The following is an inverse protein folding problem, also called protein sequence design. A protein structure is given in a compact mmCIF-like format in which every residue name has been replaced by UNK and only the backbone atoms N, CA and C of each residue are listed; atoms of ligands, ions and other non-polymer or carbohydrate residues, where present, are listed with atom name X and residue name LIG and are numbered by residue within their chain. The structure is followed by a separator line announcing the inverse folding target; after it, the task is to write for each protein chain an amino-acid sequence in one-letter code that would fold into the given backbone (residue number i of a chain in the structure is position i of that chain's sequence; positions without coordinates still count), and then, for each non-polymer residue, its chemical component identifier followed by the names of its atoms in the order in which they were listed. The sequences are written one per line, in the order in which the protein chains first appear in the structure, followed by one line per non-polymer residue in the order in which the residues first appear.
data_IF_038139033876
#
_entry.id   IF_038139033876
#
_cell.length_a   1.000
_cell.length_b   1.000
_cell.length_c   1.000
_cell.angle_alpha   90.00
_cell.angle_beta   90.00
_cell.angle_gamma   90.00
#
_symmetry.space_group_name_H-M   'P 1'
#
loop_
_entity.id
_entity.type
_entity.pdbx_description
1 polymer ?
#
# COMPACT_ATOMS: atom_id res chain seq x y z
N UNK A 1 -17.56 -31.98 22.89
CA UNK A 1 -17.67 -30.94 21.98
C UNK A 1 -16.38 -30.22 22.12
N UNK A 2 -16.09 -29.65 20.98
CA UNK A 2 -14.64 -28.59 21.80
C UNK A 2 -15.66 -26.98 21.75
N UNK A 3 -14.96 -26.37 21.96
CA UNK A 3 -15.13 -24.44 22.03
C UNK A 3 -15.96 -24.28 20.73
N UNK A 4 -15.22 -24.09 19.59
CA UNK A 4 -15.66 -23.69 18.27
C UNK A 4 -17.13 -24.47 17.63
N UNK A 5 -17.38 -25.92 18.44
CA UNK A 5 -18.61 -26.58 18.01
C UNK A 5 -19.84 -26.16 19.01
N UNK A 6 -19.47 -25.93 20.07
CA UNK A 6 -20.55 -25.26 20.89
C UNK A 6 -21.04 -23.77 20.54
N UNK A 7 -19.50 -22.87 19.81
CA UNK A 7 -19.94 -21.56 19.55
C UNK A 7 -20.92 -21.35 18.40
N UNK A 8 -20.79 -22.67 17.59
CA UNK A 8 -21.54 -23.12 16.49
C UNK A 8 -23.19 -23.39 16.50
N UNK A 9 -23.09 -24.02 17.60
CA UNK A 9 -24.57 -24.64 17.94
C UNK A 9 -25.00 -23.16 18.37
N UNK A 10 -24.43 -22.49 19.33
CA UNK A 10 -24.92 -20.89 19.63
C UNK A 10 -25.02 -19.78 18.71
N UNK A 11 -24.64 -20.06 17.45
CA UNK A 11 -24.66 -19.04 16.60
C UNK A 11 -25.72 -19.48 15.40
N UNK A 12 -26.17 -20.89 15.25
CA UNK A 12 -27.20 -21.59 14.85
C UNK A 12 -28.44 -21.52 15.37
N UNK A 13 -28.48 -21.17 16.74
CA UNK A 13 -29.63 -21.20 17.71
C UNK A 13 -29.95 -19.23 17.54
N UNK A 14 -29.30 -18.51 17.70
CA UNK A 14 -29.57 -17.08 17.66
C UNK A 14 -29.95 -16.68 16.42
N UNK A 15 -29.64 -17.27 15.45
CA UNK A 15 -30.08 -17.41 13.99
C UNK A 15 -31.50 -17.99 13.99
N UNK A 16 -31.71 -19.00 14.12
CA UNK A 16 -32.78 -20.00 14.24
C UNK A 16 -34.88 -19.10 15.01
N UNK A 17 -33.78 -18.47 15.96
CA UNK A 17 -34.91 -18.13 17.31
C UNK A 17 -34.87 -16.26 17.31
N UNK A 18 -34.04 -15.93 15.72
CA UNK A 18 -33.86 -14.38 15.84
C UNK A 18 -33.43 -13.49 17.10
N UNK A 19 -32.60 -13.98 17.78
CA UNK A 19 -32.11 -14.05 19.36
C UNK A 19 -31.63 -12.07 19.20
N UNK A 20 -32.07 -11.10 19.11
CA UNK A 20 -31.32 -9.80 19.38
C UNK A 20 -30.64 -9.79 20.16
N UNK A 21 -30.97 -9.81 21.45
CA UNK A 21 -30.18 -9.98 22.37
C UNK A 21 -28.60 -10.69 22.13
N UNK A 22 -29.06 -12.04 21.99
CA UNK A 22 -28.15 -12.51 21.55
C UNK A 22 -26.68 -12.55 20.34
N UNK A 23 -27.28 -11.79 19.40
CA UNK A 23 -26.59 -11.33 18.61
C UNK A 23 -25.47 -9.96 18.84
N UNK A 24 -26.29 -9.21 19.78
CA UNK A 24 -25.87 -7.97 20.43
C UNK A 24 -24.50 -8.76 21.29
N UNK A 25 -24.99 -9.47 21.70
CA UNK A 25 -23.47 -9.54 23.27
C UNK A 25 -22.23 -10.65 22.49
N UNK A 26 -22.76 -11.16 21.66
CA UNK A 26 -22.11 -12.27 21.20
C UNK A 26 -21.18 -11.88 19.73
N UNK A 27 -21.97 -11.41 18.65
CA UNK A 27 -21.54 -10.84 17.44
C UNK A 27 -20.02 -9.94 17.48
N UNK A 28 -19.86 -9.26 18.14
CA UNK A 28 -18.56 -8.95 18.49
C UNK A 28 -17.19 -9.78 18.45
N UNK A 29 -17.46 -10.24 19.58
CA UNK A 29 -16.41 -11.25 19.88
C UNK A 29 -16.46 -12.42 19.30
N UNK A 30 -17.47 -13.12 18.45
CA UNK A 30 -17.35 -14.30 17.92
C UNK A 30 -16.53 -14.00 16.55
N UNK A 31 -16.81 -13.08 15.61
CA UNK A 31 -16.25 -12.00 14.89
C UNK A 31 -14.64 -12.45 15.20
N UNK A 32 -13.79 -11.48 16.03
CA UNK A 32 -12.76 -11.52 16.61
C UNK A 32 -12.12 -13.06 17.11
N UNK A 33 -13.04 -13.83 17.56
CA UNK A 33 -12.54 -15.40 18.03
C UNK A 33 -12.24 -16.05 16.79
N UNK A 34 -13.17 -15.79 15.56
CA UNK A 34 -13.47 -16.93 14.30
C UNK A 34 -13.06 -16.00 13.12
N UNK A 35 -11.66 -15.24 13.27
CA UNK A 35 -11.58 -14.30 12.43
C UNK A 35 -10.73 -15.05 10.70
N UNK A 36 -10.52 -16.14 10.82
CA UNK A 36 -10.27 -17.25 10.22
C UNK A 36 -11.35 -18.32 9.52
N UNK A 37 -12.09 -17.95 10.45
CA UNK A 37 -12.84 -19.64 10.10
C UNK A 37 -14.46 -18.90 9.36
N UNK A 38 -14.08 -19.56 8.11
CA UNK A 38 -15.28 -19.74 6.66
C UNK A 38 -16.23 -19.87 7.37
N UNK A 39 -16.86 -20.57 7.60
CA UNK A 39 -18.16 -20.91 8.30
C UNK A 39 -18.79 -20.02 9.23
N UNK A 40 -17.98 -19.95 10.23
CA UNK A 40 -18.42 -19.07 11.40
C UNK A 40 -18.98 -17.51 11.01
N UNK A 41 -18.14 -17.12 9.84
CA UNK A 41 -18.23 -15.70 9.19
C UNK A 41 -19.28 -15.61 8.57
N UNK A 42 -19.29 -16.70 7.77
CA UNK A 42 -20.84 -16.45 7.33
C UNK A 42 -22.01 -16.94 7.40
N UNK A 43 -21.88 -17.53 8.83
CA UNK A 43 -23.47 -16.98 9.40
C UNK A 43 -23.65 -15.93 10.57
N UNK A 44 -21.88 -15.27 10.92
CA UNK A 44 -22.06 -14.00 11.34
C UNK A 44 -22.60 -12.62 10.57
N UNK A 45 -22.39 -12.94 8.86
CA UNK A 45 -22.73 -11.85 7.80
C UNK A 45 -24.02 -12.24 7.77
N UNK A 46 -25.16 -13.27 7.61
CA UNK A 46 -26.18 -13.84 8.34
C UNK A 46 -27.37 -12.54 9.21
N UNK A 47 -26.21 -12.72 10.05
CA UNK A 47 -26.96 -11.72 11.06
C UNK A 47 -26.25 -10.46 11.16
N UNK A 48 -25.42 -10.20 10.67
CA UNK A 48 -25.14 -8.60 9.96
C UNK A 48 -26.07 -7.80 9.14
N UNK A 49 -26.59 -8.57 8.23
CA UNK A 49 -27.51 -8.55 6.50
C UNK A 49 -28.85 -8.50 7.32
N UNK A 50 -28.82 -8.61 8.91
CA UNK A 50 -30.56 -8.91 9.57
C UNK A 50 -31.02 -7.54 10.24
N UNK A 51 -32.19 -7.54 9.83
CA UNK A 51 -32.95 -6.48 10.19
C UNK A 51 -34.08 -6.44 11.90
N UNK A 52 -33.39 -8.09 12.68
CA UNK A 52 -34.00 -8.39 13.66
C UNK A 52 -33.18 -7.86 15.10
N UNK A 53 -31.53 -7.32 14.88
CA UNK A 53 -31.50 -7.08 16.28
C UNK A 53 -30.46 -5.59 16.05
N UNK A 54 -29.84 -5.12 17.03
CA UNK A 54 -29.03 -3.26 17.01
C UNK A 54 -27.61 -3.66 17.33
N UNK A 55 -27.01 -4.78 16.68
CA UNK A 55 -25.77 -4.84 16.97
C UNK A 55 -25.00 -4.48 16.02
N UNK A 56 -25.13 -4.10 14.84
CA UNK A 56 -24.31 -3.91 13.59
C UNK A 56 -23.38 -3.30 13.67
N UNK A 57 -23.49 -2.09 14.73
CA UNK A 57 -22.74 -0.67 14.66
C UNK A 57 -21.09 -1.29 15.49
N UNK A 58 -21.43 -2.85 16.04
CA UNK A 58 -20.23 -3.46 17.09
C UNK A 58 -19.90 -4.26 16.42
N UNK A 59 -20.62 -4.99 15.09
CA UNK A 59 -20.16 -6.06 14.13
C UNK A 59 -18.78 -5.79 13.18
N UNK A 60 -19.76 -4.20 12.39
CA UNK A 60 -18.92 -3.67 11.34
C UNK A 60 -17.49 -3.29 12.10
N UNK A 61 -17.28 -2.68 12.95
CA UNK A 61 -16.45 -2.16 13.90
C UNK A 61 -15.01 -3.62 14.16
N UNK A 62 -15.74 -4.74 14.18
CA UNK A 62 -15.47 -5.63 14.52
C UNK A 62 -14.36 -6.77 13.18
N UNK A 63 -15.46 -6.33 12.43
CA UNK A 63 -14.85 -6.73 11.08
C UNK A 63 -13.88 -5.36 10.43
N UNK A 64 -13.72 -4.27 10.29
CA UNK A 64 -12.74 -3.33 10.53
C UNK A 64 -11.42 -4.11 11.03
N UNK A 65 -11.86 -4.44 12.36
CA UNK A 65 -10.64 -4.69 13.04
C UNK A 65 -9.52 -6.16 12.51
N UNK A 66 -10.69 -6.99 12.19
CA UNK A 66 -10.10 -8.05 11.45
C UNK A 66 -9.54 -8.37 10.57
N UNK A 67 -9.97 -7.18 9.28
CA UNK A 67 -9.48 -6.86 7.94
C UNK A 67 -9.73 -7.89 6.91
N UNK A 68 -10.51 -8.79 7.42
CA UNK A 68 -10.40 -9.53 6.58
C UNK A 68 -11.37 -9.76 5.01
N UNK A 69 -10.78 -9.90 3.66
CA UNK A 69 -11.26 -10.03 2.54
C UNK A 69 -12.58 -10.74 2.19
N UNK A 70 -13.05 -11.61 3.02
CA UNK A 70 -14.32 -12.34 2.94
C UNK A 70 -15.45 -11.36 3.55
N UNK A 71 -14.99 -9.99 4.15
CA UNK A 71 -16.00 -9.56 4.58
C UNK A 71 -16.90 -8.71 3.52
N UNK A 72 -15.80 -8.16 2.65
CA UNK A 72 -16.12 -7.25 1.69
C UNK A 72 -17.49 -7.03 1.22
N UNK A 73 -17.95 -7.85 0.60
CA UNK A 73 -18.98 -7.93 0.09
C UNK A 73 -20.63 -7.67 1.47
N UNK A 74 -20.87 -8.38 2.51
CA UNK A 74 -21.44 -8.08 3.36
C UNK A 74 -21.28 -6.35 3.67
N UNK A 75 -20.07 -6.19 4.25
CA UNK A 75 -20.04 -4.95 4.61
C UNK A 75 -20.45 -3.77 3.17
N UNK A 76 -20.31 -4.20 2.26
CA UNK A 76 -21.12 -3.14 1.28
C UNK A 76 -21.95 -3.33 1.19
N UNK A 77 -23.09 -4.55 1.44
CA UNK A 77 -24.64 -4.61 1.29
C UNK A 77 -24.96 -3.98 2.23
N UNK A 78 -24.19 -4.03 3.57
CA UNK A 78 -24.94 -3.24 4.62
C UNK A 78 -24.52 -1.84 4.80
N UNK A 79 -23.96 -1.25 3.88
CA UNK A 79 -23.36 0.34 4.02
C UNK A 79 -24.29 0.89 3.02
N UNK A 80 -25.63 0.22 2.77
CA UNK A 80 -26.62 0.65 2.07
C UNK A 80 -27.94 0.23 2.89
N UNK A 81 -28.10 -0.37 3.59
CA UNK A 81 -28.85 -0.71 4.78
C UNK A 81 -29.82 0.09 5.23
N UNK A 82 -31.03 0.26 5.72
CA UNK A 82 -31.74 1.00 5.91
C UNK A 82 -32.95 0.45 7.30
N UNK A 83 -31.98 0.25 8.76
CA UNK A 83 -32.65 -0.61 9.73
C UNK A 83 -33.30 0.57 10.11
N UNK A 84 -35.01 0.13 10.88
CA UNK A 84 -35.49 1.18 11.18
C UNK A 84 -35.11 1.62 12.46
N UNK A 85 -33.78 1.23 13.37
CA UNK A 85 -33.84 1.57 15.02
C UNK A 85 -32.88 2.68 14.67
N UNK A 86 -32.09 3.08 12.88
CA UNK A 86 -31.07 4.01 13.04
C UNK A 86 -31.30 4.98 11.89
N UNK A 87 -32.52 5.06 11.39
CA UNK A 87 -33.51 6.27 10.03
C UNK A 87 -33.60 6.98 10.40
N UNK A 88 -33.82 7.54 11.97
CA UNK A 88 -33.60 8.63 12.29
C UNK A 88 -32.12 9.46 12.68
N UNK A 89 -31.00 9.01 12.06
CA UNK A 89 -29.64 9.47 12.69
C UNK A 89 -28.90 9.31 11.01
N UNK A 90 -29.21 10.97 10.62
CA UNK A 90 -28.67 11.39 9.56
C UNK A 90 -27.32 11.62 9.60
N UNK A 91 -26.17 11.03 10.57
CA UNK A 91 -25.14 10.98 10.11
C UNK A 91 -24.55 9.52 9.72
N UNK A 92 -25.65 8.58 9.72
CA UNK A 92 -25.59 7.09 8.95
C UNK A 92 -24.30 6.81 10.10
N UNK A 93 -23.69 6.72 10.93
CA UNK A 93 -22.73 5.92 12.29
C UNK A 93 -21.97 4.42 11.25
N UNK A 94 -23.65 3.58 10.99
CA UNK A 94 -22.70 1.87 10.60
C UNK A 94 -22.71 2.54 9.53
N UNK A 95 -22.73 3.15 8.20
CA UNK A 95 -22.90 3.19 6.87
C UNK A 95 -21.27 3.64 6.92
N UNK A 96 -20.74 4.58 7.81
CA UNK A 96 -19.33 5.35 7.87
C UNK A 96 -18.47 4.40 8.46
N UNK A 97 -18.99 3.19 9.39
CA UNK A 97 -18.12 2.18 9.68
C UNK A 97 -17.94 1.62 8.52
N UNK A 98 -18.71 1.29 7.69
CA UNK A 98 -18.76 0.30 7.04
C UNK A 98 -17.59 1.19 5.00
N UNK A 99 -17.77 2.16 5.29
CA UNK A 99 -16.49 2.77 4.49
C UNK A 99 -15.34 2.46 4.57
N UNK A 100 -14.91 2.50 6.62
CA UNK A 100 -13.96 2.46 7.19
C UNK A 100 -13.74 1.36 6.93
N UNK A 101 -14.30 -0.01 7.50
CA UNK A 101 -13.96 -1.63 7.28
C UNK A 101 -13.33 -1.63 5.44
N UNK A 102 -14.20 -1.26 4.67
CA UNK A 102 -14.12 -1.20 3.33
C UNK A 102 -12.66 -0.65 2.94
N UNK A 103 -11.73 0.58 3.35
CA UNK A 103 -11.12 0.91 3.67
C UNK A 103 -9.69 0.00 3.58
N UNK A 104 -9.87 -0.53 4.88
CA UNK A 104 -9.46 -1.18 6.50
C UNK A 104 -8.83 -2.52 4.88
N UNK A 105 -9.45 -3.07 4.61
CA UNK A 105 -9.88 -4.27 3.97
C UNK A 105 -8.86 -4.18 3.22
N UNK A 106 -8.79 -2.72 2.07
CA UNK A 106 -7.65 -2.62 1.31
C UNK A 106 -7.51 -3.24 0.24
N UNK A 107 -8.26 -4.38 -0.33
CA UNK A 107 -8.52 -4.76 -1.73
C UNK A 107 -9.04 -4.31 -2.87
N UNK A 108 -8.05 -5.04 -3.88
CA UNK A 108 -9.03 -3.90 -5.05
C UNK A 108 -10.69 -4.00 -5.33
N UNK A 109 -11.13 -4.74 -4.77
CA UNK A 109 -12.63 -5.24 -4.80
C UNK A 109 -13.29 -4.56 -3.57
N UNK A 110 -12.95 -4.53 -2.26
CA UNK A 110 -12.97 -3.17 -1.76
C UNK A 110 -13.01 -1.61 -2.07
N UNK A 111 -12.11 -1.43 -2.26
CA UNK A 111 -11.98 -0.35 -3.21
C UNK A 111 -13.16 0.26 -4.38
N UNK A 112 -13.37 -1.01 -5.16
CA UNK A 112 -14.56 -1.12 -6.30
C UNK A 112 -15.82 -0.67 -5.59
N UNK A 113 -15.79 -1.50 -4.54
CA UNK A 113 -17.28 -1.20 -3.72
C UNK A 113 -17.29 0.14 -2.96
N UNK A 114 -16.59 1.07 -2.40
CA UNK A 114 -16.21 2.52 -2.19
C UNK A 114 -16.22 3.41 -2.93
N UNK A 115 -16.05 3.19 -4.59
CA UNK A 115 -16.18 3.72 -5.62
C UNK A 115 -17.64 3.39 -6.17
N UNK A 116 -18.73 2.46 -6.01
CA UNK A 116 -19.75 2.25 -5.71
C UNK A 116 -20.89 3.18 -5.07
N UNK A 117 -20.27 3.24 -3.79
CA UNK A 117 -20.92 3.49 -2.28
C UNK A 117 -20.81 5.05 -2.42
N UNK A 118 -19.41 6.38 -3.21
CA UNK A 118 -19.31 7.11 -3.20
C UNK A 118 -20.48 7.87 -4.59
N UNK A 119 -20.84 6.68 -5.27
CA UNK A 119 -21.84 6.91 -6.35
C UNK A 119 -23.53 7.04 -6.30
N UNK A 120 -23.70 5.89 -5.62
CA UNK A 120 -25.20 5.67 -5.52
C UNK A 120 -25.45 5.42 -4.24
N UNK A 121 -24.74 6.08 -3.30
CA UNK A 121 -25.24 6.53 -1.72
C UNK A 121 -25.75 7.78 -1.80
N UNK A 122 -27.02 8.03 -0.51
CA UNK A 122 -26.83 9.43 0.00
C UNK A 122 -25.86 10.27 0.17
N UNK A 123 -25.94 11.75 0.00
CA UNK A 123 -24.92 12.53 -0.22
C UNK A 123 -23.50 12.38 1.23
N UNK A 124 -24.11 12.36 2.85
CA UNK A 124 -23.56 11.98 3.59
C UNK A 124 -22.99 10.80 3.74
N UNK A 125 -22.98 9.57 3.27
CA UNK A 125 -22.75 8.41 3.08
C UNK A 125 -21.67 8.12 1.94
N UNK A 126 -21.91 8.97 0.65
CA UNK A 126 -21.16 9.04 -0.58
C UNK A 126 -19.96 10.36 -0.21
N UNK A 127 -20.06 10.89 0.90
CA UNK A 127 -19.05 11.68 1.42
C UNK A 127 -18.27 10.97 2.07
N UNK A 128 -18.24 9.85 2.94
CA UNK A 128 -17.37 9.23 3.58
C UNK A 128 -16.58 8.22 2.83
N UNK A 129 -17.54 7.31 1.90
CA UNK A 129 -16.28 6.83 0.70
C UNK A 129 -15.54 7.55 0.02
N UNK A 130 -15.78 8.78 -0.65
CA UNK A 130 -15.05 10.01 -1.08
C UNK A 130 -13.82 10.33 -0.53
N UNK A 131 -14.29 10.26 1.05
CA UNK A 131 -12.73 10.99 1.63
C UNK A 131 -12.01 9.56 1.91
N UNK A 132 -12.41 8.22 2.06
CA UNK A 132 -11.30 7.25 2.14
C UNK A 132 -10.87 6.79 0.58
N UNK A 133 -11.27 7.41 -0.78
CA UNK A 133 -10.70 6.93 -1.97
C UNK A 133 -9.90 8.00 -1.85
N UNK A 134 -10.05 9.12 -1.61
CA UNK A 134 -9.09 10.59 -1.77
C UNK A 134 -7.88 10.26 -0.75
N UNK A 135 -7.79 9.72 0.09
CA UNK A 135 -7.04 9.20 1.01
C UNK A 135 -6.89 7.80 0.56
N UNK A 136 -7.01 6.79 -0.22
CA UNK A 136 -6.57 5.36 -0.36
C UNK A 136 -5.11 5.16 -0.41
N UNK A 137 -4.02 5.34 -0.81
CA UNK A 137 -2.75 5.22 -0.46
C UNK A 137 -2.24 5.87 1.27
N UNK A 138 -2.62 6.44 1.45
CA UNK A 138 -2.37 6.44 2.75
C UNK A 138 -3.09 5.85 3.69
N UNK A 139 -4.37 5.39 3.55
CA UNK A 139 -5.08 5.03 4.66
C UNK A 139 -4.05 3.06 4.26
N UNK A 140 -3.60 2.62 3.44
CA UNK A 140 -3.79 1.87 2.88
C UNK A 140 -2.03 1.54 3.72
N UNK A 141 -1.12 2.71 3.47
CA UNK A 141 0.23 2.51 4.21
C UNK A 141 0.35 2.93 5.94
N UNK A 142 -0.84 3.04 6.45
CA UNK A 142 -1.27 2.41 7.67
C UNK A 142 -1.25 1.49 7.97
N UNK A 143 -1.59 0.23 7.57
CA UNK A 143 -1.83 -1.22 7.55
C UNK A 143 -0.85 -2.32 6.66
N UNK A 144 0.11 -1.84 6.08
CA UNK A 144 1.21 -2.72 5.67
C UNK A 144 2.52 -2.31 6.51
N UNK A 145 3.83 -3.03 7.30
CA UNK A 145 5.06 -2.48 7.69
C UNK A 145 5.21 -1.43 6.08
N UNK A 146 5.67 -0.44 7.00
CA UNK A 146 6.56 0.54 6.35
C UNK A 146 7.84 0.67 6.56
N UNK A 147 8.66 1.17 5.67
CA UNK A 147 10.70 1.35 5.80
C UNK A 147 10.44 2.87 5.84
N UNK A 148 10.92 3.95 6.88
CA UNK A 148 11.04 5.45 6.60
C UNK A 148 11.11 5.97 8.10
N UNK A 149 11.55 6.87 8.28
CA UNK A 149 11.49 7.67 9.83
C UNK A 149 10.11 8.50 9.46
N UNK A 150 9.54 8.11 11.02
CA UNK A 150 8.26 8.28 11.09
C UNK A 150 7.92 10.16 11.60
N UNK A 151 9.02 10.81 11.39
CA UNK A 151 9.22 12.23 11.37
C UNK A 151 8.52 12.54 9.96
N UNK A 152 9.02 12.04 8.97
CA UNK A 152 8.94 12.29 7.98
C UNK A 152 7.52 11.80 7.62
N UNK A 153 6.45 12.10 8.26
CA UNK A 153 5.20 11.17 7.71
C UNK A 153 4.87 11.83 6.20
N UNK A 154 4.71 10.70 5.45
CA UNK A 154 4.72 10.83 3.89
C UNK A 154 5.72 10.64 3.13
N UNK A 155 7.00 10.38 3.43
CA UNK A 155 7.71 9.39 2.68
C UNK A 155 8.36 8.39 3.11
N UNK A 156 7.35 7.50 3.13
CA UNK A 156 7.80 5.94 4.06
C UNK A 156 7.64 5.29 2.76
N UNK A 157 8.16 4.14 2.57
CA UNK A 157 7.91 2.65 1.93
C UNK A 157 7.05 1.80 2.19
N UNK A 158 5.94 1.37 1.78
CA UNK A 158 5.41 0.29 2.13
C UNK A 158 5.89 -1.10 1.95
N UNK A 159 5.64 -1.87 2.57
CA UNK A 159 6.55 -3.13 2.30
C UNK A 159 5.19 -4.17 1.69
N UNK A 160 5.77 -5.18 1.15
CA UNK A 160 5.12 -6.41 1.02
C UNK A 160 5.57 -7.52 1.32
N UNK A 161 5.51 -9.13 1.30
CA UNK A 161 6.05 -10.21 1.48
C UNK A 161 6.38 -10.51 -0.20
N UNK A 162 7.38 -11.72 -0.70
CA UNK A 162 8.21 -11.67 -1.73
C UNK A 162 7.05 -12.41 -2.16
N UNK A 163 6.33 -13.38 -1.33
CA UNK A 163 5.26 -13.98 -2.47
C UNK A 163 4.31 -13.06 -3.14
N UNK A 164 4.00 -12.09 -1.84
CA UNK A 164 2.76 -11.52 -2.32
C UNK A 164 2.72 -10.38 -3.91
N UNK A 165 4.47 -9.65 -3.89
CA UNK A 165 4.99 -9.29 -5.11
C UNK A 165 5.07 -10.07 -6.49
N UNK A 166 4.94 -11.60 -6.07
CA UNK A 166 5.15 -11.95 -7.69
C UNK A 166 4.08 -12.52 -7.74
N UNK A 167 2.49 -12.23 -7.25
CA UNK A 167 0.90 -12.25 -8.19
C UNK A 167 1.13 -11.34 -8.91
N UNK A 168 1.23 -9.85 -8.34
CA UNK A 168 1.09 -8.68 -8.67
C UNK A 168 1.75 -8.36 -9.63
N UNK A 169 3.18 -8.77 -10.25
CA UNK A 169 3.72 -8.52 -11.22
C UNK A 169 4.03 -9.18 -12.29
N UNK A 170 4.09 -8.90 -13.75
CA UNK A 170 4.13 -9.61 -14.97
C UNK A 170 5.04 -10.62 -14.62
N UNK A 171 5.15 -12.08 -15.41
CA UNK A 171 5.86 -13.10 -14.93
C UNK A 171 7.26 -12.99 -16.62
N UNK A 172 7.03 -12.29 -16.99
CA UNK A 172 7.66 -11.78 -18.59
C UNK A 172 7.10 -10.51 -18.92
N UNK A 173 8.36 -10.12 -19.97
CA UNK A 173 7.76 -8.30 -20.56
C UNK A 173 8.77 -7.37 -20.35
N UNK A 174 8.54 -6.07 -21.32
CA UNK A 174 9.35 -5.26 -20.62
C UNK A 174 8.13 -4.04 -19.64
N UNK A 175 8.47 -3.89 -18.70
CA UNK A 175 7.38 -3.09 -17.84
C UNK A 175 7.84 -1.96 -17.24
N UNK A 176 7.73 -0.98 -16.83
CA UNK A 176 8.65 -0.13 -15.64
C UNK A 176 8.14 -0.17 -14.31
N UNK A 177 8.59 -1.04 -13.86
CA UNK A 177 8.65 -1.48 -12.21
C UNK A 177 9.02 -0.88 -11.27
N UNK A 178 8.63 -0.02 -10.44
CA UNK A 178 8.93 0.91 -9.06
C UNK A 178 7.99 0.94 -8.11
N UNK A 179 8.15 1.98 -7.13
CA UNK A 179 7.82 2.12 -5.73
C UNK A 179 7.06 3.18 -6.16
N UNK A 180 5.65 3.42 -6.00
CA UNK A 180 4.98 4.90 -6.27
C UNK A 180 4.42 5.07 -4.87
N UNK A 181 4.41 6.44 -4.50
CA UNK A 181 3.52 6.88 -3.58
C UNK A 181 2.83 8.21 -3.80
N UNK A 182 1.13 8.09 -3.59
CA UNK A 182 0.76 9.15 -3.08
C UNK A 182 0.69 9.77 -2.03
N UNK A 183 0.67 10.85 -2.00
CA UNK A 183 0.43 12.24 -1.31
C UNK A 183 -0.54 13.14 -1.45
N UNK A 184 -1.54 13.30 -0.21
CA UNK A 184 -2.95 14.00 -0.53
C UNK A 184 -2.49 14.78 0.42
N UNK A 185 -2.29 16.09 -0.03
CA UNK A 185 -2.13 17.70 1.38
C UNK A 185 -4.00 17.95 0.89
N UNK A 186 -4.89 17.17 1.91
CA UNK A 186 -6.23 18.51 2.14
C UNK A 186 -6.12 19.73 2.28
N UNK A 187 -6.97 20.19 1.00
CA UNK A 187 -7.06 21.93 1.61
C UNK A 187 -8.12 22.17 2.16
N UNK A 188 -9.31 21.25 1.44
CA UNK A 188 -10.65 21.60 2.08
C UNK A 188 -11.44 20.25 2.98
N UNK A 189 -11.62 20.74 4.13
CA UNK A 189 -11.80 19.46 5.17
C UNK A 189 -13.29 19.31 4.70
N UNK A 190 -14.32 20.41 3.86
CA UNK A 190 -15.93 20.13 3.03
C UNK A 190 -15.94 19.79 1.79
N UNK A 191 -16.78 18.89 1.59
CA UNK A 191 -16.67 18.07 0.66
C UNK A 191 -17.34 18.71 -0.64
N UNK A 192 -16.79 18.78 -2.37
CA UNK A 192 -15.87 17.47 -2.29
C UNK A 192 -14.80 17.72 -1.46
N UNK A 193 -13.85 17.05 -1.45
CA UNK A 193 -12.46 17.12 -0.67
C UNK A 193 -11.77 17.51 -1.86
N UNK A 194 -11.21 18.49 -1.73
CA UNK A 194 -9.93 19.33 -2.75
C UNK A 194 -8.48 19.13 -1.90
N UNK A 195 -7.81 17.75 -2.68
CA UNK A 195 -6.57 17.48 -2.60
C UNK A 195 -5.80 17.95 -3.50
N UNK A 196 -4.51 18.54 -3.17
CA UNK A 196 -3.37 18.39 -4.11
C UNK A 196 -2.95 16.62 -3.75
N UNK A 197 -3.48 15.87 -5.05
CA UNK A 197 -2.22 14.28 -4.78
C UNK A 197 -1.39 14.93 -5.42
N UNK A 198 -0.05 14.45 -4.84
CA UNK A 198 1.67 14.56 -5.47
C UNK A 198 1.72 13.15 -5.76
N UNK A 199 2.30 12.35 -6.84
CA UNK A 199 2.25 11.20 -7.12
C UNK A 199 4.09 11.08 -7.23
N UNK A 200 5.10 10.78 -6.03
CA UNK A 200 5.95 10.34 -6.15
C UNK A 200 6.81 8.84 -7.18
N UNK A 201 7.94 8.74 -7.62
CA UNK A 201 8.27 7.95 -7.85
C UNK A 201 9.71 7.72 -6.65
N UNK A 202 9.82 6.42 -6.34
CA UNK A 202 10.88 6.28 -5.71
C UNK A 202 12.17 5.23 -7.04
N UNK A 203 13.46 6.08 -6.66
CA UNK A 203 14.62 5.49 -7.39
C UNK A 203 15.74 5.28 -6.55
N UNK A 204 16.81 3.77 -6.93
CA UNK A 204 17.44 3.96 -6.11
C UNK A 204 19.06 3.42 -6.60
N UNK A 205 19.30 4.23 -5.74
CA UNK A 205 21.24 4.26 -6.36
C UNK A 205 22.37 3.76 -5.31
N UNK A 206 23.19 3.58 -5.76
CA UNK A 206 24.55 3.12 -4.76
C UNK A 206 25.56 4.69 -4.74
N UNK A 207 25.59 5.10 -2.93
CA UNK A 207 26.98 5.99 -2.92
C UNK A 207 27.37 5.66 -1.71
N UNK A 208 28.86 6.43 -1.90
CA UNK A 208 29.62 6.01 -0.48
C UNK A 208 29.21 6.32 0.78
N UNK A 209 29.84 5.52 2.06
CA UNK A 209 28.57 5.63 3.05
C UNK A 209 29.05 7.15 3.86
N UNK A 210 29.63 7.51 3.92
CA UNK A 210 30.45 8.69 3.80
C UNK A 210 29.14 9.74 3.52
N UNK A 211 28.95 9.54 2.40
CA UNK A 211 28.13 10.72 1.54
C UNK A 211 26.52 10.53 1.90
N UNK A 212 26.22 9.35 2.10
CA UNK A 212 25.03 8.78 2.76
C UNK A 212 24.52 9.51 4.21
N UNK A 213 26.12 9.25 5.09
CA UNK A 213 25.38 9.76 6.41
C UNK A 213 25.10 11.37 6.62
N UNK A 214 25.88 11.95 5.16
CA UNK A 214 26.18 13.52 4.86
C UNK A 214 24.90 14.29 4.81
N UNK A 215 24.19 13.46 3.79
CA UNK A 215 22.76 13.69 3.31
C UNK A 215 21.49 13.68 4.43
N UNK A 216 21.99 12.53 4.98
CA UNK A 216 20.95 11.86 5.97
C UNK A 216 20.68 12.97 7.25
N UNK A 217 22.00 13.66 8.25
CA UNK A 217 22.42 14.35 8.30
C UNK A 217 21.78 15.89 7.86
N UNK A 218 21.51 16.24 6.36
CA UNK A 218 21.47 17.23 6.41
C UNK A 218 19.62 17.80 6.30
N UNK A 219 19.32 16.38 6.02
CA UNK A 219 17.66 16.44 5.32
C UNK A 219 16.94 16.73 6.47
N UNK A 220 17.24 17.02 8.05
CA UNK A 220 16.49 18.00 8.73
C UNK A 220 16.85 19.43 8.66
N UNK A 221 17.30 19.68 7.67
CA UNK A 221 17.47 21.19 7.61
C UNK A 221 16.82 21.76 6.42
N UNK A 222 15.92 23.04 6.81
CA UNK A 222 14.89 23.64 5.79
C UNK A 222 15.35 23.43 4.46
N UNK A 223 16.79 23.36 3.98
CA UNK A 223 16.71 22.77 2.82
C UNK A 223 18.15 22.20 3.00
N UNK A 224 17.96 20.43 2.31
CA UNK A 224 18.63 19.23 2.58
C UNK A 224 20.04 19.20 1.31
N UNK A 225 21.04 19.22 2.11
CA UNK A 225 22.34 19.01 1.12
C UNK A 225 22.17 17.86 0.10
N UNK A 226 21.89 18.24 -1.03
CA UNK A 226 22.84 16.79 -2.00
C UNK A 226 23.86 16.89 -2.74
N UNK A 227 24.41 18.08 -2.73
CA UNK A 227 25.90 18.02 -3.53
C UNK A 227 26.42 16.94 -3.48
N UNK A 228 26.70 16.10 -2.33
CA UNK A 228 27.28 15.13 -1.99
C UNK A 228 27.18 13.69 -3.44
N UNK A 229 25.77 13.57 -3.48
CA UNK A 229 25.21 12.76 -4.15
C UNK A 229 25.94 12.77 -5.69
N UNK A 230 26.16 11.10 -5.93
CA UNK A 230 26.65 10.64 -7.24
C UNK A 230 25.49 9.77 -7.75
N UNK A 231 25.68 9.25 -8.99
CA UNK A 231 25.06 8.29 -10.48
C UNK A 231 25.41 8.40 -11.34
N UNK A 232 26.00 7.17 -11.64
CA UNK A 232 25.92 6.68 -13.26
C UNK A 232 24.82 6.08 -13.59
N UNK A 233 24.12 5.42 -12.65
CA UNK A 233 22.82 4.17 -12.66
C UNK A 233 21.89 4.67 -11.57
N UNK A 234 20.86 4.77 -11.98
CA UNK A 234 19.67 4.89 -11.44
C UNK A 234 19.22 3.50 -11.80
N UNK A 235 18.11 2.50 -10.69
CA UNK A 235 17.16 1.81 -10.67
C UNK A 235 16.23 2.37 -10.30
N UNK A 236 14.65 1.44 -10.96
CA UNK A 236 13.55 1.35 -10.24
C UNK A 236 13.32 0.59 -9.65
N UNK A 237 13.79 -0.90 -9.59
CA UNK A 237 13.28 -2.16 -9.32
C UNK A 237 14.37 -2.21 -7.62
N UNK A 238 13.75 -2.42 -6.92
CA UNK A 238 14.60 -2.86 -6.04
C UNK A 238 15.23 -4.38 -5.61
N UNK A 239 15.40 -5.16 -6.37
CA UNK A 239 15.58 -6.16 -6.40
C UNK A 239 17.19 -5.93 -7.60
N UNK A 240 16.95 -5.27 -8.45
CA UNK A 240 17.69 -4.97 -9.01
C UNK A 240 19.15 -3.95 -8.50
N UNK A 241 18.62 -3.03 -7.79
CA UNK A 241 19.74 -2.13 -7.30
C UNK A 241 20.12 -3.18 -6.06
N UNK A 242 19.82 -4.49 -5.37
CA UNK A 242 20.68 -5.05 -4.31
C UNK A 242 20.95 -6.20 -5.39
N UNK A 243 20.87 -6.41 -6.71
CA UNK A 243 21.66 -7.41 -7.40
C UNK A 243 23.29 -6.71 -7.51
N UNK A 244 22.52 -5.24 -8.15
CA UNK A 244 23.97 -4.16 -8.37
C UNK A 244 24.84 -3.95 -7.21
N UNK A 245 23.98 -4.03 -6.03
CA UNK A 245 24.72 -3.73 -4.65
C UNK A 245 25.69 -4.52 -4.13
N UNK A 246 24.99 -5.98 -4.48
CA UNK A 246 25.64 -7.33 -4.20
C UNK A 246 27.10 -7.80 -5.11
N UNK A 247 27.36 -7.37 -6.06
CA UNK A 247 28.08 -7.82 -7.23
C UNK A 247 28.87 -6.90 -7.05
N UNK A 248 29.15 -5.44 -6.57
CA UNK A 248 30.32 -4.66 -6.15
C UNK A 248 31.06 -5.21 -5.09
N UNK A 249 32.38 -6.10 -5.07
CA UNK A 249 32.67 -6.67 -4.13
C UNK A 249 33.12 -5.81 -3.12
N UNK A 250 32.86 -4.35 -2.73
CA UNK A 250 33.36 -3.43 -1.67
C UNK A 250 32.02 -3.99 -0.39
N UNK A 251 31.97 -4.59 -0.13
CA UNK A 251 31.18 -4.96 1.19
C UNK A 251 31.06 -3.98 2.49
N UNK A 252 31.42 -3.07 2.43
CA UNK A 252 31.66 -2.26 4.08
C UNK A 252 31.96 -0.36 3.48
N UNK A 253 31.78 0.05 2.52
CA UNK A 253 31.88 1.46 2.23
C UNK A 253 30.71 1.98 1.29
N UNK A 254 29.81 1.37 0.89
CA UNK A 254 28.87 1.88 -0.29
C UNK A 254 27.22 1.70 0.51
N UNK A 255 26.62 2.54 0.52
CA UNK A 255 24.95 3.09 1.07
C UNK A 255 24.32 2.55 -0.39
N UNK A 256 23.22 1.98 0.10
CA UNK A 256 21.63 2.24 -1.08
C UNK A 256 21.15 3.43 -0.29
N UNK A 257 20.44 3.90 -1.42
CA UNK A 257 19.62 4.93 -1.04
C UNK A 257 18.61 5.12 -1.79
N UNK A 258 17.08 5.12 -1.21
CA UNK A 258 15.89 5.73 -1.96
C UNK A 258 15.98 6.93 -2.52
N UNK A 259 15.34 7.34 -3.27
CA UNK A 259 15.38 8.83 -3.78
C UNK A 259 13.97 9.13 -4.23
N UNK A 260 13.18 10.11 -3.47
CA UNK A 260 11.77 10.83 -3.82
C UNK A 260 11.44 12.02 -5.23
N UNK A 261 11.59 11.47 -5.97
CA UNK A 261 11.16 12.56 -7.32
C UNK A 261 9.99 12.61 -7.40
N UNK A 262 9.28 13.77 -8.08
CA UNK A 262 7.66 13.23 -8.69
C UNK A 262 7.70 12.83 -9.59
N UNK A 263 6.83 11.94 -10.02
CA UNK A 263 6.27 11.58 -10.92
C UNK A 263 6.33 11.81 -12.58
N UNK A 264 5.97 13.02 -12.17
CA UNK A 264 5.96 14.05 -13.61
C UNK A 264 7.55 14.37 -13.61
N UNK A 265 8.15 14.73 -12.97
CA UNK A 265 9.56 15.02 -12.98
C UNK A 265 10.24 13.76 -13.83
N UNK A 266 10.05 12.40 -13.35
CA UNK A 266 10.24 11.11 -13.80
C UNK A 266 9.83 11.34 -15.28
N UNK A 267 8.70 11.42 -15.94
CA UNK A 267 8.24 11.61 -16.78
C UNK A 267 8.80 12.64 -17.72
N UNK A 268 9.37 13.52 -17.24
CA UNK A 268 10.54 14.55 -18.17
C UNK A 268 11.97 13.95 -18.39
N UNK A 269 12.14 12.99 -17.42
CA UNK A 269 13.45 11.99 -17.45
C UNK A 269 13.13 11.74 -18.78
N UNK A 270 12.67 10.43 -18.82
CA UNK A 270 12.29 9.56 -20.00
C UNK A 270 12.32 10.28 -21.45
N UNK A 271 11.87 11.58 -21.05
CA UNK A 271 11.92 12.06 -22.20
C UNK A 271 13.26 12.82 -23.00
N UNK A 272 14.02 12.63 -22.12
CA UNK A 272 15.69 13.39 -21.79
C UNK A 272 16.79 11.91 -22.29
N UNK A 273 16.31 11.11 -21.55
CA UNK A 273 17.40 9.56 -21.06
C UNK A 273 17.12 8.91 -21.82
N UNK A 274 17.43 7.99 -22.42
CA UNK A 274 17.03 6.85 -23.04
C UNK A 274 17.60 5.55 -22.27
N UNK A 275 16.35 5.25 -21.56
CA UNK A 275 16.90 3.98 -20.13
C UNK A 275 17.28 2.52 -21.30
N UNK A 276 17.66 1.80 -20.27
CA UNK A 276 18.58 0.69 -20.92
C UNK A 276 17.47 -0.57 -20.00
N UNK A 277 16.90 -1.34 -20.57
CA UNK A 277 16.00 -2.88 -20.43
C UNK A 277 17.04 -4.24 -19.86
N UNK A 278 17.07 -3.96 -18.81
CA UNK A 278 17.35 -5.23 -17.99
C UNK A 278 16.64 -6.03 -17.50
N UNK A 279 17.11 -7.44 -17.29
CA UNK A 279 16.09 -8.79 -16.47
C UNK A 279 16.32 -8.00 -15.18
N UNK A 280 14.78 -8.19 -14.86
CA UNK A 280 14.52 -8.26 -13.04
C UNK A 280 15.19 -9.31 -12.00
N UNK A 281 15.01 -9.68 -10.94
CA UNK A 281 16.00 -11.00 -10.40
C UNK A 281 14.96 -11.01 -9.77
N UNK A 282 15.32 -12.77 -9.35
CA UNK A 282 14.63 -13.18 -7.70
C UNK A 282 15.79 -12.67 -6.64
N UNK A 283 15.13 -12.82 -5.18
CA UNK A 283 16.27 -12.47 -3.85
C UNK A 283 17.36 -13.31 -4.27
N UNK A 284 17.23 -14.58 -5.07
CA UNK A 284 18.42 -14.92 -5.04
C UNK A 284 19.61 -14.48 -5.80
N UNK A 285 19.51 -13.36 -6.79
CA UNK A 285 19.77 -12.48 -7.92
C UNK A 285 20.14 -13.20 -8.86
N UNK A 286 19.28 -14.24 -9.05
CA UNK A 286 18.51 -14.87 -10.44
C UNK A 286 18.03 -14.20 -11.07
N UNK A 287 18.65 -14.21 -12.59
CA UNK A 287 17.52 -13.39 -13.63
C UNK A 287 16.15 -14.22 -14.00
N UNK A 288 15.25 -13.20 -14.10
CA UNK A 288 13.63 -13.55 -14.10
C UNK A 288 13.77 -12.41 -16.09
N UNK A 289 13.12 -13.40 -16.44
CA UNK A 289 12.11 -13.30 -17.85
C UNK A 289 11.90 -11.67 -17.93
N UNK A 290 11.00 -11.28 -16.71
CA UNK A 290 10.67 -10.08 -16.68
C UNK A 290 11.89 -9.08 -16.78
N UNK A 291 11.46 -7.48 -17.80
CA UNK A 291 12.50 -7.01 -17.30
C UNK A 291 11.99 -5.76 -17.05
N UNK A 292 13.22 -5.21 -16.03
CA UNK A 292 12.80 -3.77 -15.88
C UNK A 292 14.14 -2.48 -16.66
N UNK A 293 13.56 -1.33 -16.13
CA UNK A 293 14.38 -0.22 -16.08
C UNK A 293 15.56 0.08 -15.47
N UNK A 294 16.84 0.95 -16.17
CA UNK A 294 17.86 1.18 -15.90
C UNK A 294 18.33 2.81 -16.47
N UNK A 295 18.49 4.00 -15.58
CA UNK A 295 18.74 5.42 -16.10
C UNK A 295 20.37 4.76 -15.88
N UNK A 296 20.90 5.14 -17.17
CA UNK A 296 22.71 5.64 -17.35
C UNK A 296 22.35 6.99 -17.62
N UNK A 297 22.99 7.66 -16.70
CA UNK A 297 23.37 9.07 -16.63
C UNK A 297 24.81 9.67 -16.65
N UNK A 298 24.93 10.69 -17.34
CA UNK A 298 26.18 10.88 -16.49
C UNK A 298 26.36 12.26 -16.33
N UNK A 299 27.23 12.85 -15.27
CA UNK A 299 27.19 13.84 -13.99
C UNK A 299 26.58 15.04 -14.54
N UNK A 300 26.26 15.72 -15.57
CA UNK A 300 25.75 16.77 -15.59
C UNK A 300 23.85 16.32 -16.16
N UNK A 301 23.95 15.42 -16.79
CA UNK A 301 22.28 14.89 -16.74
C UNK A 301 21.86 14.45 -14.83
N UNK A 302 22.83 14.04 -14.56
CA UNK A 302 22.51 13.73 -12.89
C UNK A 302 22.29 14.56 -12.46
N UNK A 303 22.46 15.65 -12.30
CA UNK A 303 23.12 17.07 -11.67
C UNK A 303 21.23 17.78 -11.70
N UNK A 304 21.45 18.27 -13.03
CA UNK A 304 20.18 18.99 -13.54
C UNK A 304 18.54 18.29 -13.61
N UNK A 305 18.86 16.88 -13.67
CA UNK A 305 17.48 16.27 -14.06
C UNK A 305 17.15 15.57 -12.78
N UNK A 306 18.08 15.31 -11.72
CA UNK A 306 17.68 14.23 -10.60
C UNK A 306 18.21 14.81 -9.36
N UNK A 307 19.24 15.73 -9.05
CA UNK A 307 19.60 16.11 -8.06
C UNK A 307 18.87 17.25 -7.51
N UNK A 308 18.74 18.37 -7.93
CA UNK A 308 17.69 19.36 -8.13
C UNK A 308 16.44 19.39 -7.74
N UNK A 309 15.96 17.76 -8.19
CA UNK A 309 14.73 17.54 -8.18
C UNK A 309 14.38 16.53 -7.17
N UNK A 310 14.75 16.66 -5.89
CA UNK A 310 14.77 15.07 -5.30
C UNK A 310 14.26 15.86 -3.69
N UNK A 311 13.21 15.45 -3.54
CA UNK A 311 12.55 15.83 -2.59
C UNK A 311 12.50 15.02 -1.08
N UNK A 312 12.83 13.80 -1.33
CA UNK A 312 13.51 12.82 0.03
C UNK A 312 14.54 12.02 -0.18
N UNK A 313 15.49 11.54 0.65
CA UNK A 313 16.47 10.35 0.58
C UNK A 313 16.08 9.61 1.86
N UNK A 314 16.41 8.24 1.65
CA UNK A 314 16.62 7.15 2.89
C UNK A 314 17.58 6.73 2.48
N UNK A 315 18.44 5.99 3.58
CA UNK A 315 19.44 5.11 3.60
C UNK A 315 18.85 3.61 3.80
N UNK A 316 18.81 2.90 2.81
CA UNK A 316 18.41 1.65 2.94
C UNK A 316 19.19 0.54 3.17
N UNK A 317 20.45 0.65 3.86
CA UNK A 317 21.71 -0.28 4.26
C UNK A 317 20.92 -1.14 5.08
N UNK A 318 20.64 -0.69 6.14
CA UNK A 318 20.20 -1.41 7.56
C UNK A 318 19.22 -2.33 7.21
N UNK A 319 17.94 -1.60 6.81
CA UNK A 319 17.15 -2.76 5.86
C UNK A 319 17.25 -3.62 5.00
N UNK A 320 18.38 -3.61 4.11
CA UNK A 320 18.81 -4.41 3.33
C UNK A 320 19.54 -5.49 4.00
N UNK A 321 20.27 -5.52 4.47
CA UNK A 321 21.30 -6.03 5.57
C UNK A 321 20.15 -7.09 5.93
N UNK A 322 19.51 -6.50 7.01
CA UNK A 322 18.26 -7.38 7.57
C UNK A 322 17.87 -8.52 6.55
N UNK A 323 17.21 -7.73 5.18
CA UNK A 323 16.64 -8.87 4.51
C UNK A 323 17.66 -10.05 3.85
N UNK A 324 19.07 -9.35 3.97
CA UNK A 324 20.05 -10.95 3.20
C UNK A 324 20.17 -11.31 4.29
N UNK A 325 20.12 -11.22 5.98
CA UNK A 325 19.95 -12.17 6.62
C UNK A 325 18.95 -13.07 7.00
N UNK A 326 17.75 -12.77 6.69
CA UNK A 326 16.39 -13.43 6.39
C UNK A 326 16.71 -14.59 5.07
N UNK A 327 17.50 -14.27 3.98
CA UNK A 327 17.71 -14.97 3.21
C UNK A 327 19.21 -16.19 3.29
N UNK A 328 20.01 -15.80 4.30
CA UNK A 328 20.88 -16.52 4.78
C UNK A 328 20.49 -17.80 5.21
N UNK A 329 19.42 -17.46 6.09
CA UNK A 329 19.10 -17.88 6.91
C UNK A 329 17.97 -18.85 6.60
N UNK A 330 17.54 -18.49 5.68
CA UNK A 330 16.23 -19.49 4.45
C UNK A 330 14.98 -18.96 5.54
N UNK A 331 14.88 -17.79 5.92
CA UNK A 331 13.56 -17.41 6.51
C UNK A 331 12.63 -16.40 5.89
N UNK A 332 12.50 -17.07 3.79
CA UNK A 332 11.69 -16.38 3.12
C UNK A 332 10.57 -15.68 3.84
N UNK A 333 9.94 -16.35 4.49
CA UNK A 333 7.81 -15.87 4.88
C UNK A 333 9.07 -14.81 6.07
N UNK A 334 9.40 -14.21 6.09
CA UNK A 334 10.29 -12.74 6.76
C UNK A 334 10.58 -11.91 5.76
N UNK A 335 10.70 -12.69 4.73
CA UNK A 335 11.06 -11.27 3.66
C UNK A 335 10.15 -10.18 3.38
N UNK A 336 10.63 -9.21 3.46
CA UNK A 336 9.66 -7.97 2.86
C UNK A 336 10.50 -7.05 2.17
N UNK A 337 9.36 -6.80 0.99
CA UNK A 337 10.25 -5.81 0.16
C UNK A 337 9.70 -4.82 0.07
N UNK A 338 10.08 -3.84 -1.03
CA UNK A 338 8.64 -2.52 -1.02
C UNK A 338 8.29 -2.76 -2.08
N UNK A 339 6.39 -2.15 -2.07
CA UNK A 339 5.68 -2.73 -2.77
C UNK A 339 5.69 -2.27 -3.78
N UNK A 340 6.69 -2.69 -5.05
CA UNK A 340 6.60 -2.05 -6.42
C UNK A 340 5.47 -2.82 -7.55
N UNK A 341 5.18 -1.98 -8.37
CA UNK A 341 3.88 -2.17 -9.12
C UNK A 341 4.34 -1.37 -10.31
N UNK A 342 3.91 -1.69 -11.21
CA UNK A 342 4.08 -0.82 -13.14
C UNK A 342 3.74 0.22 -12.64
N UNK A 343 4.10 0.98 -13.59
CA UNK A 343 4.41 2.66 -13.19
C UNK A 343 3.32 3.12 -14.54
N UNK A 344 2.63 3.68 -14.23
CA UNK A 344 1.74 3.69 -15.34
C UNK A 344 1.56 5.04 -15.64
N UNK A 345 2.28 5.40 -17.02
CA UNK A 345 2.11 6.97 -17.55
C UNK A 345 0.79 7.02 -18.65
N UNK A 346 -0.14 7.47 -18.35
CA UNK A 346 -1.40 8.03 -18.67
C UNK A 346 -1.37 7.84 -20.48
N UNK A 347 0.17 8.09 -21.18
CA UNK A 347 0.17 8.44 -22.74
C UNK A 347 1.45 7.29 -22.93
N UNK A 348 0.52 6.81 -24.34
CA UNK A 348 1.69 5.47 -25.14
C UNK A 348 1.98 5.77 -25.56
N UNK A 349 2.45 6.95 -26.06
CA UNK A 349 3.16 7.56 -26.82
C UNK A 349 4.81 8.12 -26.59
N UNK A 350 4.79 8.26 -24.41
CA UNK A 350 6.51 8.01 -24.56
C UNK A 350 6.97 6.52 -24.20
N UNK A 351 6.37 5.66 -24.56
CA UNK A 351 6.60 3.97 -24.14
C UNK A 351 7.02 3.43 -26.08
N UNK A 352 5.84 3.71 -26.67
CA UNK A 352 5.87 3.05 -27.94
C UNK A 352 7.31 3.83 -29.24
N UNK A 353 6.93 5.09 -29.50
CA UNK A 353 7.79 5.76 -30.43
C UNK A 353 9.16 5.32 -30.20
N UNK A 354 9.80 5.62 -28.84
CA UNK A 354 10.93 5.87 -28.64
C UNK A 354 11.84 4.28 -27.50
N UNK A 355 10.97 3.18 -27.69
CA UNK A 355 11.49 1.76 -27.29
C UNK A 355 11.27 1.09 -27.21
N UNK A 356 10.94 0.69 -28.66
CA UNK A 356 10.77 0.01 -29.76
C UNK A 356 12.38 0.10 -30.43
#
# INVERSE_FOLDING_TARGET
MNQRETDLIKLKKIIAEKDGDGAYENGFSFIHTYEEDEEILLLLFQIFESDWHKGHEDMARAFQYISNPITVETLFKVAFSDFEYIRWNEYFPLQRKCTWALADIGTNEAKKYLEQIAEQANETIAEYATKRLVKWDFEFRRKVPTIGESRYQGFEIGLESYSERLKELPQNGQDIIGYMMKNVDIIDNAPPYHGIVTEYIVLYLVNEKSTAATITESQDLEKPDYSGLKANSLQLSFLSIIHDYNSRQKENQESVLAIWIKKEVFKEILQKVTPKWNPDYDYFGKELERQTIQLDLNEEDFEKLIKEKIDFVFDLSDFIKEQKQYIDQNQIDKLMLPKERIVDFETPELIDEKWM
#
